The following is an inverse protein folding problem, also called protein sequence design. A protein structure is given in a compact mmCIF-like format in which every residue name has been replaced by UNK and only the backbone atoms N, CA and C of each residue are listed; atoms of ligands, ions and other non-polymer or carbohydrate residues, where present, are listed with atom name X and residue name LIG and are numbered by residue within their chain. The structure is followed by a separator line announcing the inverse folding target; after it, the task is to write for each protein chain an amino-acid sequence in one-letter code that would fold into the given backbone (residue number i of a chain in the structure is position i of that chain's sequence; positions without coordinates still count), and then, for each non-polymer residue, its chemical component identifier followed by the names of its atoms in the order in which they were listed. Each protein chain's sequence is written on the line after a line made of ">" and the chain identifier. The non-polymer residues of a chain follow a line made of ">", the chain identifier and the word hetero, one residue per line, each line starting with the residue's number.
data_IF_700345340417
#
_entry.id   IF_700345340417
#
_cell.length_a   1.000
_cell.length_b   1.000
_cell.length_c   1.000
_cell.angle_alpha   90.00
_cell.angle_beta   90.00
_cell.angle_gamma   90.00
#
_symmetry.space_group_name_H-M   'P 1'
#
loop_
_entity.id
_entity.type
_entity.pdbx_description
1 polymer ?
#
# COMPACT_ATOMS: atom_id res chain seq x y z
N UNK A 1 60.56 -7.23 -30.70
CA UNK A 1 60.43 -6.35 -29.96
C UNK A 1 59.24 -5.69 -30.12
N UNK A 2 58.34 -5.67 -31.21
CA UNK A 2 57.20 -5.21 -31.43
C UNK A 2 55.85 -5.60 -30.46
N UNK A 3 55.84 -6.95 -31.10
CA UNK A 3 54.96 -7.70 -30.51
C UNK A 3 54.91 -7.77 -28.59
N UNK A 4 55.28 -7.50 -27.93
CA UNK A 4 55.50 -7.57 -26.65
C UNK A 4 54.93 -6.04 -25.94
N UNK A 5 55.13 -5.07 -26.70
CA UNK A 5 54.13 -3.81 -26.35
C UNK A 5 53.01 -3.81 -26.27
N UNK A 6 52.44 -4.78 -27.90
CA UNK A 6 50.73 -4.49 -27.77
C UNK A 6 50.03 -5.71 -27.12
N UNK A 7 50.56 -6.62 -26.00
CA UNK A 7 50.12 -7.67 -24.60
C UNK A 7 49.68 -6.63 -23.73
N UNK A 8 51.12 -5.88 -23.37
CA UNK A 8 50.55 -5.07 -22.44
C UNK A 8 49.85 -3.78 -22.10
N UNK A 9 49.54 -3.16 -23.34
CA UNK A 9 48.00 -2.15 -23.64
C UNK A 9 46.77 -2.83 -23.18
N UNK A 10 46.79 -4.42 -23.56
CA UNK A 10 45.50 -5.15 -23.17
C UNK A 10 45.11 -5.09 -22.13
N UNK A 11 46.06 -5.59 -21.17
CA UNK A 11 46.61 -6.10 -19.79
C UNK A 11 45.66 -4.71 -18.99
N UNK A 12 45.93 -3.49 -19.59
CA UNK A 12 45.67 -2.06 -18.81
C UNK A 12 44.68 -1.78 -18.51
N UNK A 13 43.76 -2.37 -19.74
CA UNK A 13 42.42 -1.64 -20.36
C UNK A 13 41.42 -2.68 -19.47
N UNK A 14 41.53 -3.51 -18.60
CA UNK A 14 40.61 -4.88 -18.26
C UNK A 14 40.54 -4.66 -16.46
N UNK A 15 41.28 -3.57 -16.27
CA UNK A 15 41.48 -3.05 -14.56
C UNK A 15 40.54 -2.03 -14.54
N UNK A 16 39.91 -1.11 -15.23
CA UNK A 16 39.12 -0.38 -14.73
C UNK A 16 37.88 -0.07 -14.65
N UNK A 17 37.04 -1.46 -14.76
CA UNK A 17 35.62 -1.57 -14.14
C UNK A 17 35.70 -1.82 -12.35
N UNK A 18 35.59 -0.75 -11.97
CA UNK A 18 35.24 -1.05 -10.66
C UNK A 18 34.57 -1.49 -10.38
N UNK A 19 33.98 -2.38 -8.97
CA UNK A 19 32.79 -3.17 -9.20
C UNK A 19 32.01 -1.56 -8.68
N UNK A 20 30.42 -2.24 -10.06
CA UNK A 20 29.37 -1.32 -9.98
C UNK A 20 29.28 -1.96 -8.86
N UNK A 21 29.23 -0.93 -7.74
CA UNK A 21 28.06 -0.64 -6.09
C UNK A 21 26.86 -1.09 -6.64
N UNK A 22 26.19 -2.14 -5.86
CA UNK A 22 24.12 -2.45 -6.48
C UNK A 22 23.98 -1.05 -5.30
N UNK A 23 22.95 -0.75 -6.48
CA UNK A 23 22.13 0.57 -5.77
C UNK A 23 21.14 0.25 -4.78
N UNK A 24 21.21 1.17 -3.95
CA UNK A 24 20.36 0.81 -2.18
C UNK A 24 19.04 1.03 -3.00
N UNK A 25 18.27 0.49 -2.09
CA UNK A 25 16.70 -0.29 -2.99
C UNK A 25 15.88 0.91 -1.98
N UNK A 26 15.45 1.78 -2.24
CA UNK A 26 13.99 2.42 -2.05
C UNK A 26 12.63 1.21 -2.46
N UNK A 27 12.62 1.01 -1.88
CA UNK A 27 11.19 -0.23 -1.95
C UNK A 27 9.61 0.00 -1.92
N UNK A 28 9.44 -0.15 -2.79
CA UNK A 28 7.59 -0.13 -2.54
C UNK A 28 6.90 -1.40 -2.99
N UNK A 29 6.10 -1.67 -1.69
CA UNK A 29 5.60 -3.10 -1.81
C UNK A 29 3.99 -2.17 -2.27
N UNK A 30 3.22 -3.14 -2.95
CA UNK A 30 1.86 -3.08 -2.87
C UNK A 30 0.79 -4.17 -3.06
N UNK A 31 -0.07 -4.06 -2.66
CA UNK A 31 -1.60 -4.88 -2.26
C UNK A 31 -1.33 -5.72 -3.84
N UNK A 32 -1.42 -5.53 -4.96
CA UNK A 32 -1.40 -7.15 -6.12
C UNK A 32 -1.00 -5.71 -7.37
N UNK A 33 -0.53 -6.67 -8.20
CA UNK A 33 0.18 -5.72 -9.49
C UNK A 33 -1.11 -5.94 -10.55
N UNK A 34 -1.86 -6.39 -10.15
CA UNK A 34 -3.23 -6.82 -11.19
C UNK A 34 -4.25 -5.90 -10.87
N UNK A 35 -3.82 -4.82 -9.82
CA UNK A 35 -4.90 -3.94 -9.71
C UNK A 35 -4.74 -2.52 -10.01
N UNK A 36 -5.17 -1.89 -11.22
CA UNK A 36 -4.74 -1.02 -11.94
C UNK A 36 -4.49 0.63 -11.35
N UNK A 37 -4.73 0.85 -9.68
CA UNK A 37 -4.75 1.57 -8.95
C UNK A 37 -3.29 1.90 -8.83
N UNK A 38 -2.74 0.62 -8.54
CA UNK A 38 -1.30 1.42 -8.10
C UNK A 38 -0.50 1.28 -9.66
N UNK A 39 -0.74 1.46 -10.43
CA UNK A 39 -0.10 1.60 -12.07
C UNK A 39 0.54 3.19 -12.21
N UNK A 40 0.27 3.81 -11.22
CA UNK A 40 0.45 5.43 -11.42
C UNK A 40 1.64 5.37 -10.18
N UNK A 41 1.25 4.61 -9.71
CA UNK A 41 2.63 4.51 -8.27
C UNK A 41 3.78 4.10 -8.84
N UNK A 42 4.00 2.65 -9.71
CA UNK A 42 4.69 1.92 -10.41
C UNK A 42 5.38 3.30 -11.71
N UNK A 43 4.48 4.15 -12.20
CA UNK A 43 5.53 4.94 -13.19
C UNK A 43 5.46 6.15 -12.19
N UNK A 44 5.25 6.31 -11.80
CA UNK A 44 6.05 7.48 -10.46
C UNK A 44 7.91 6.94 -10.49
N UNK A 45 7.60 5.40 -9.70
CA UNK A 45 8.76 4.43 -9.71
C UNK A 45 10.11 4.83 -10.53
N UNK A 46 9.31 4.61 -12.01
CA UNK A 46 10.00 3.98 -12.62
C UNK A 46 10.55 6.06 -13.72
N UNK A 47 9.71 6.24 -13.18
CA UNK A 47 9.96 8.09 -13.90
C UNK A 47 11.21 8.90 -12.65
N UNK A 48 11.41 8.15 -11.58
CA UNK A 48 12.18 8.74 -10.30
C UNK A 48 13.68 7.67 -10.81
N UNK A 49 13.74 6.61 -11.13
CA UNK A 49 14.51 6.22 -11.75
C UNK A 49 15.56 6.70 -12.90
N UNK A 50 14.61 6.95 -14.24
CA UNK A 50 14.91 7.80 -15.32
C UNK A 50 15.89 9.05 -14.79
N UNK A 51 14.81 9.60 -14.20
CA UNK A 51 15.29 11.37 -13.90
C UNK A 51 17.05 11.16 -12.91
N UNK A 52 16.79 10.08 -11.93
CA UNK A 52 17.87 9.92 -11.08
C UNK A 52 18.59 8.85 -11.58
N UNK A 53 19.31 8.42 -12.57
CA UNK A 53 20.02 7.52 -13.12
C UNK A 53 21.05 7.37 -12.50
N UNK A 54 22.43 8.06 -12.13
CA UNK A 54 23.36 8.57 -11.60
C UNK A 54 23.45 8.68 -10.08
N UNK A 55 22.40 8.20 -9.31
CA UNK A 55 21.82 8.31 -7.76
C UNK A 55 22.37 6.89 -7.23
N UNK A 56 22.73 6.51 -6.28
CA UNK A 56 23.16 6.04 -5.82
C UNK A 56 21.97 5.12 -4.66
N UNK A 57 20.63 5.47 -4.89
CA UNK A 57 19.48 4.84 -4.91
C UNK A 57 18.76 4.16 -5.85
N UNK A 58 18.09 3.83 -5.75
CA UNK A 58 16.71 3.25 -6.97
C UNK A 58 15.67 2.98 -6.40
N UNK A 59 14.71 2.97 -7.01
CA UNK A 59 13.43 2.63 -6.62
C UNK A 59 12.84 1.17 -7.21
N UNK A 60 12.75 0.55 -6.42
CA UNK A 60 11.99 -1.25 -6.85
C UNK A 60 10.68 -0.81 -6.16
N UNK A 61 9.85 -1.28 -7.19
CA UNK A 61 8.47 -1.28 -7.33
C UNK A 61 8.00 -2.83 -6.89
N UNK A 62 7.01 -3.57 -6.16
CA UNK A 62 7.15 -4.86 -5.92
C UNK A 62 5.50 -4.94 -5.74
N UNK A 63 5.14 -6.42 -5.58
CA UNK A 63 4.02 -7.00 -4.58
C UNK A 63 3.64 -8.17 -4.96
N UNK A 64 2.61 -8.77 -4.65
CA UNK A 64 2.19 -10.16 -5.17
C UNK A 64 1.53 -9.71 -6.70
N UNK A 65 1.22 -10.99 -7.09
CA UNK A 65 0.33 -10.99 -8.63
C UNK A 65 -0.78 -10.17 -8.21
N UNK A 66 -1.85 -10.96 -7.27
CA UNK A 66 -3.01 -10.52 -7.03
C UNK A 66 -2.94 -9.82 -5.64
N UNK A 67 -4.09 -9.03 -5.45
CA UNK A 67 -4.42 -7.96 -4.82
C UNK A 67 -5.50 -9.11 -3.57
N UNK A 68 -5.34 -10.31 -3.84
CA UNK A 68 -6.37 -11.43 -2.57
C UNK A 68 -4.99 -11.93 -1.71
N UNK A 69 -3.73 -11.65 -2.73
CA UNK A 69 -2.55 -12.85 -1.91
C UNK A 69 -1.93 -12.07 -0.31
N UNK A 70 -2.71 -11.63 0.16
CA UNK A 70 -2.55 -10.95 1.39
C UNK A 70 -1.26 -11.61 1.73
N UNK A 71 -0.62 -13.00 2.01
CA UNK A 71 0.19 -13.99 2.40
C UNK A 71 1.73 -13.99 1.92
N UNK A 72 1.22 -13.44 0.57
CA UNK A 72 2.11 -13.58 -0.44
C UNK A 72 2.93 -11.74 -0.75
N UNK A 73 1.65 -10.74 -0.15
CA UNK A 73 2.38 -9.70 0.39
C UNK A 73 3.17 -9.21 1.41
N UNK A 74 2.81 -10.36 2.54
CA UNK A 74 3.30 -10.01 4.10
C UNK A 74 4.69 -11.44 3.69
N UNK A 75 4.84 -12.23 2.80
CA UNK A 75 6.40 -12.36 2.21
C UNK A 75 7.29 -11.70 1.97
N UNK A 76 6.76 -10.75 0.58
CA UNK A 76 7.57 -10.12 -0.05
C UNK A 76 8.36 -9.16 0.92
N UNK A 77 7.17 -8.23 2.10
CA UNK A 77 7.62 -7.45 2.77
C UNK A 77 8.99 -7.83 4.08
N UNK A 78 8.59 -8.87 4.57
CA UNK A 78 9.58 -9.76 5.24
C UNK A 78 10.69 -10.12 4.44
N UNK A 79 10.77 -10.46 2.85
CA UNK A 79 12.29 -11.07 2.51
C UNK A 79 12.87 -10.07 1.57
N UNK A 80 11.69 -8.82 1.61
CA UNK A 80 12.85 -7.19 1.09
C UNK A 80 12.81 -6.70 2.94
N UNK A 81 12.67 -6.13 3.68
CA UNK A 81 13.28 -5.72 5.31
C UNK A 81 14.18 -6.88 5.56
N UNK A 82 14.76 -7.72 4.96
CA UNK A 82 16.13 -8.73 4.97
C UNK A 82 16.75 -8.88 4.54
N UNK A 83 16.94 -7.85 3.18
CA UNK A 83 17.64 -7.61 1.92
C UNK A 83 18.43 -6.33 2.53
N UNK A 84 20.06 -6.23 2.38
CA UNK A 84 21.16 -5.41 2.90
C UNK A 84 21.04 -4.56 1.89
N UNK A 85 20.20 -4.24 0.55
CA UNK A 85 20.36 -3.27 0.16
C UNK A 85 19.26 -2.64 -0.19
N UNK A 86 17.98 -2.79 0.58
CA UNK A 86 17.21 -2.16 1.00
C UNK A 86 17.37 -1.13 2.12
N UNK A 87 16.82 0.03 1.83
CA UNK A 87 17.42 1.00 3.21
C UNK A 87 16.07 2.30 3.35
N UNK A 88 15.28 1.71 2.78
CA UNK A 88 13.53 1.97 3.12
C UNK A 88 12.41 1.60 2.41
N UNK A 89 11.26 1.49 2.88
CA UNK A 89 9.79 0.79 2.38
C UNK A 89 9.10 1.50 2.69
N UNK A 90 8.10 1.87 1.72
CA UNK A 90 6.75 2.02 1.84
C UNK A 90 5.48 0.95 1.57
N UNK A 91 4.71 0.38 1.92
CA UNK A 91 3.96 -0.93 1.95
C UNK A 91 2.90 -0.13 1.68
N UNK A 92 1.43 -0.88 1.11
CA UNK A 92 -0.20 -0.34 1.06
C UNK A 92 -0.39 -1.33 1.10
N UNK A 93 -0.63 -1.52 2.67
CA UNK A 93 -1.17 -3.04 3.56
C UNK A 93 -2.68 -3.50 2.97
N UNK A 94 -2.77 -4.59 2.35
CA UNK A 94 -3.95 -5.41 2.35
C UNK A 94 -4.52 -6.29 3.49
N UNK A 95 -3.57 -6.41 3.72
CA UNK A 95 -4.45 -6.78 5.50
C UNK A 95 -3.21 -6.22 6.40
N UNK A 96 -3.94 -4.58 6.84
CA UNK A 96 -3.12 -3.98 8.25
C UNK A 96 -2.71 -4.33 9.46
N UNK A 97 -3.43 -5.28 10.19
CA UNK A 97 -3.13 -6.35 11.02
C UNK A 97 -1.98 -7.23 10.90
N UNK A 98 -1.84 -8.46 9.28
CA UNK A 98 -0.67 -9.00 9.10
C UNK A 98 0.42 -8.30 8.93
N UNK A 99 0.23 -7.34 8.09
CA UNK A 99 1.32 -6.01 7.67
C UNK A 99 2.01 -5.85 8.77
N UNK A 100 1.45 -5.33 9.79
CA UNK A 100 1.49 -4.60 11.14
C UNK A 100 2.69 -5.62 11.87
N UNK A 101 2.31 -7.26 11.69
CA UNK A 101 2.69 -8.50 12.46
C UNK A 101 3.55 -8.69 11.63
N UNK A 102 4.09 -8.66 10.81
CA UNK A 102 5.17 -8.81 9.34
C UNK A 102 6.45 -8.05 10.16
N UNK A 103 6.10 -6.44 10.08
CA UNK A 103 6.92 -5.43 10.58
C UNK A 103 7.62 -5.42 11.76
N UNK A 104 6.47 -6.09 13.02
CA UNK A 104 7.01 -6.35 14.39
C UNK A 104 8.07 -7.57 14.44
N UNK A 105 7.76 -8.44 13.31
CA UNK A 105 9.33 -10.05 13.52
C UNK A 105 10.00 -9.61 12.99
N UNK A 106 10.04 -8.43 12.06
CA UNK A 106 11.12 -8.63 10.92
C UNK A 106 12.28 -7.49 11.97
N UNK A 107 11.31 -6.49 12.79
CA UNK A 107 12.29 -5.33 13.48
C UNK A 107 12.91 -4.62 12.72
N UNK A 108 12.90 -4.16 11.93
CA UNK A 108 13.66 -3.42 10.41
C UNK A 108 14.06 -2.26 11.54
N UNK A 109 15.98 -2.34 11.16
CA UNK A 109 16.26 -0.52 11.23
C UNK A 109 16.11 0.23 10.32
N UNK A 110 15.35 0.32 9.19
CA UNK A 110 15.15 0.89 8.08
C UNK A 110 14.19 1.59 8.38
N UNK A 111 13.74 2.74 7.88
CA UNK A 111 12.71 3.42 8.10
C UNK A 111 11.17 2.78 7.00
N UNK A 112 9.96 2.92 7.50
CA UNK A 112 9.09 2.13 7.36
C UNK A 112 8.06 3.34 6.82
N UNK A 113 7.31 3.54 5.94
CA UNK A 113 6.15 4.30 5.98
C UNK A 113 4.78 3.35 4.95
N UNK A 114 3.44 3.96 5.00
CA UNK A 114 2.47 3.05 4.65
C UNK A 114 2.24 4.01 3.62
N UNK A 115 1.23 3.73 2.64
CA UNK A 115 0.94 4.53 1.44
C UNK A 115 -0.87 3.84 0.93
N UNK A 116 -1.65 4.87 0.98
CA UNK A 116 -3.26 4.19 0.46
C UNK A 116 -3.82 3.64 1.36
N UNK A 117 -3.16 3.03 1.88
CA UNK A 117 -4.17 1.70 3.37
C UNK A 117 -2.53 2.23 4.53
N UNK A 118 -3.38 2.62 5.72
CA UNK A 118 -2.17 2.34 6.52
C UNK A 118 -2.33 1.14 7.67
N UNK A 119 -1.92 1.29 8.60
CA UNK A 119 -1.99 -0.04 9.92
C UNK A 119 -2.92 0.66 10.49
N UNK A 120 -3.24 -0.03 11.49
CA UNK A 120 -4.81 -0.36 12.27
C UNK A 120 -3.79 1.30 13.22
N UNK A 121 -4.66 2.00 14.05
CA UNK A 121 -4.32 3.22 15.15
C UNK A 121 -3.41 2.14 16.05
N UNK A 122 -3.39 1.32 16.28
CA UNK A 122 -2.95 0.83 17.48
C UNK A 122 -1.15 0.86 17.28
N UNK A 123 -1.34 0.23 16.26
CA UNK A 123 0.07 0.03 15.34
C UNK A 123 0.89 0.75 14.70
N UNK A 124 0.36 2.09 14.63
CA UNK A 124 1.14 3.24 13.40
C UNK A 124 2.19 3.43 14.05
N UNK A 125 3.01 3.03 15.30
CA UNK A 125 4.28 3.37 15.45
C UNK A 125 5.24 2.54 15.26
N UNK A 126 5.03 1.46 14.42
CA UNK A 126 6.01 0.56 13.38
C UNK A 126 5.83 1.61 12.03
N UNK A 127 5.34 2.71 11.87
CA UNK A 127 5.42 3.78 11.01
C UNK A 127 6.26 4.97 11.09
N UNK A 128 6.79 5.39 10.07
CA UNK A 128 7.49 6.83 10.27
C UNK A 128 6.17 7.75 9.59
N UNK A 129 5.46 7.22 8.87
CA UNK A 129 4.37 8.26 8.48
C UNK A 129 3.25 7.17 7.42
N UNK A 130 2.46 8.07 7.09
CA UNK A 130 1.36 7.54 6.46
C UNK A 130 1.11 8.89 5.14
N UNK A 131 0.78 8.24 3.83
CA UNK A 131 1.01 9.10 2.71
C UNK A 131 -0.06 8.25 1.88
N UNK A 132 -1.56 9.36 1.94
CA UNK A 132 -2.97 8.87 1.34
C UNK A 132 -3.85 9.58 1.80
N UNK A 133 -5.29 8.90 1.66
CA UNK A 133 -6.60 10.10 2.13
C UNK A 133 -6.89 9.53 3.09
N UNK A 134 -7.15 10.99 4.04
CA UNK A 134 -8.05 10.71 5.03
C UNK A 134 -9.66 9.85 5.13
N UNK A 135 -9.23 8.81 5.40
CA UNK A 135 -9.95 7.59 4.37
C UNK A 135 -11.89 7.88 5.46
N UNK A 136 -11.10 7.87 6.90
CA UNK A 136 -12.46 8.73 7.93
C UNK A 136 -13.34 9.51 7.25
N UNK A 137 -12.50 10.37 7.24
CA UNK A 137 -12.86 11.51 7.01
C UNK A 137 -13.48 12.08 5.16
N UNK A 138 -13.62 11.00 3.96
CA UNK A 138 -14.01 10.90 2.96
C UNK A 138 -14.75 9.91 3.32
N UNK A 139 -15.39 8.98 3.95
CA UNK A 139 -15.94 7.79 4.28
C UNK A 139 -17.13 8.86 5.14
N UNK A 140 -16.86 9.84 5.82
CA UNK A 140 -17.92 10.88 6.35
C UNK A 140 -18.58 11.96 5.19
N UNK A 141 -17.99 12.35 4.57
CA UNK A 141 -18.08 13.66 3.80
C UNK A 141 -19.34 12.44 2.59
N UNK A 142 -18.99 11.26 2.25
CA UNK A 142 -19.94 10.18 1.69
C UNK A 142 -21.17 10.93 1.99
N UNK A 143 -21.30 10.27 3.92
CA UNK A 143 -22.76 10.18 4.29
C UNK A 143 -23.36 11.18 4.31
N UNK A 144 -22.47 12.54 4.66
CA UNK A 144 -23.27 13.79 4.61
C UNK A 144 -23.49 13.99 3.47
N UNK A 145 -22.96 13.94 2.12
CA UNK A 145 -23.75 13.68 0.92
C UNK A 145 -24.91 13.09 0.64
N UNK A 146 -25.00 11.74 1.31
CA UNK A 146 -25.79 10.79 1.42
C UNK A 146 -27.09 11.20 2.02
N UNK A 147 -26.95 12.00 3.08
CA UNK A 147 -28.06 12.79 4.22
C UNK A 147 -28.40 13.85 3.18
N UNK A 148 -28.14 15.00 2.45
CA UNK A 148 -28.41 15.82 1.71
C UNK A 148 -29.28 15.34 0.73
N UNK A 149 -28.81 14.14 -0.06
CA UNK A 149 -29.60 13.80 -1.55
C UNK A 149 -31.30 13.10 -0.73
N UNK A 150 -30.80 12.31 0.62
CA UNK A 150 -32.46 11.58 1.01
C UNK A 150 -32.38 12.47 2.97
N UNK A 151 -33.01 13.26 2.99
CA UNK A 151 -33.30 14.08 4.28
C UNK A 151 -33.95 12.64 4.80
N UNK A 152 -34.84 12.30 4.78
CA UNK A 152 -35.84 10.92 5.12
C UNK A 152 -34.76 10.11 5.72
N UNK A 153 -33.98 10.13 5.40
CA UNK A 153 -33.05 8.51 5.68
C UNK A 153 -33.43 7.24 4.62
N UNK A 154 -33.01 5.75 5.15
CA UNK A 154 -33.41 5.05 4.11
C UNK A 154 -32.58 3.75 4.83
N UNK A 155 -32.30 2.63 3.82
CA UNK A 155 -31.08 1.36 3.33
C UNK A 155 -30.64 1.60 3.10
N UNK A 156 -29.14 1.33 3.27
CA UNK A 156 -27.78 1.32 2.81
C UNK A 156 -27.42 0.73 2.74
N UNK A 157 -26.59 0.24 2.12
CA UNK A 157 -25.40 -0.93 1.84
C UNK A 157 -24.28 -0.94 1.12
N UNK A 158 -22.70 -1.08 1.79
CA UNK A 158 -21.38 -0.69 1.60
C UNK A 158 -20.73 -2.04 0.64
N UNK A 159 -20.55 -1.90 -0.54
CA UNK A 159 -19.41 -2.15 -0.85
C UNK A 159 -18.11 -2.57 -1.10
N UNK A 160 -17.60 -3.42 -0.55
CA UNK A 160 -16.27 -2.63 0.02
C UNK A 160 -15.08 -3.85 -0.61
N UNK A 161 -14.13 -3.59 -0.64
CA UNK A 161 -12.89 -3.83 -1.13
C UNK A 161 -12.42 -5.52 0.15
N UNK A 162 -11.36 -5.63 0.26
CA UNK A 162 -10.85 -6.61 0.98
C UNK A 162 -11.08 -5.80 2.83
N UNK A 163 -11.49 -6.97 3.11
CA UNK A 163 -12.10 -6.80 5.02
C UNK A 163 -10.75 -6.34 5.91
N UNK A 164 -9.47 -6.72 5.19
CA UNK A 164 -8.27 -6.70 5.91
C UNK A 164 -8.16 -5.35 6.28
N UNK A 165 -8.40 -4.60 4.82
CA UNK A 165 -7.44 -3.28 4.35
C UNK A 165 -8.02 -2.10 5.07
N UNK A 166 -6.86 -1.51 6.14
CA UNK A 166 -7.80 -0.35 7.32
C UNK A 166 -8.36 0.82 6.54
N UNK A 167 -8.01 1.16 5.01
CA UNK A 167 -8.63 2.29 4.35
C UNK A 167 -9.90 2.41 3.99
N UNK A 168 -10.35 0.62 3.68
CA UNK A 168 -12.00 0.59 3.34
C UNK A 168 -12.60 0.32 4.79
N UNK A 169 -11.97 0.04 5.55
CA UNK A 169 -13.45 -0.35 7.13
C UNK A 169 -13.53 1.36 7.61
N UNK A 170 -12.06 2.14 7.54
CA UNK A 170 -12.55 3.88 7.72
C UNK A 170 -13.55 4.18 6.75
N UNK A 171 -13.73 4.20 5.52
CA UNK A 171 -14.48 4.74 4.89
C UNK A 171 -15.91 4.38 5.53
N UNK A 172 -15.35 3.48 5.37
CA UNK A 172 -17.04 2.32 6.17
C UNK A 172 -17.83 3.44 7.48
N UNK A 173 -16.49 3.16 8.11
CA UNK A 173 -17.26 3.97 9.66
C UNK A 173 -17.58 5.27 9.26
N UNK A 174 -16.80 6.10 8.72
CA UNK A 174 -17.10 7.46 8.25
C UNK A 174 -18.57 7.41 7.94
N UNK A 175 -18.92 6.74 7.03
CA UNK A 175 -20.13 6.68 6.58
C UNK A 175 -21.33 6.47 7.39
N UNK A 176 -21.10 5.75 8.08
CA UNK A 176 -22.03 5.20 8.96
C UNK A 176 -22.15 5.92 10.31
N UNK A 177 -20.62 6.41 10.99
CA UNK A 177 -20.96 7.72 11.88
C UNK A 177 -21.65 8.91 11.13
N UNK A 178 -21.63 9.11 10.70
CA UNK A 178 -22.30 10.77 9.36
C UNK A 178 -23.72 10.21 9.41
N UNK A 179 -23.73 9.34 9.06
CA UNK A 179 -25.52 9.06 8.69
C UNK A 179 -26.32 8.82 10.07
N UNK A 180 -25.73 8.10 10.90
CA UNK A 180 -25.98 7.59 12.17
C UNK A 180 -26.57 9.14 13.03
N UNK A 181 -25.23 10.18 13.22
CA UNK A 181 -24.90 11.14 14.29
C UNK A 181 -24.01 10.73 15.00
N UNK A 182 -23.23 9.14 15.58
CA UNK A 182 -22.74 8.58 16.09
C UNK A 182 -21.89 7.99 15.88
N UNK A 183 -20.57 7.98 16.62
CA UNK A 183 -19.54 7.07 16.38
C UNK A 183 -19.34 6.07 16.61
N UNK A 184 -18.57 5.01 16.11
CA UNK A 184 -18.21 3.63 15.87
C UNK A 184 -19.24 2.90 16.28
N UNK A 185 -20.32 2.92 15.89
CA UNK A 185 -21.30 1.83 15.23
C UNK A 185 -21.04 1.13 14.78
N UNK A 186 -21.44 -0.34 14.90
CA UNK A 186 -20.54 -1.44 14.05
C UNK A 186 -21.54 -1.56 12.71
N UNK A 187 -22.84 -1.27 13.03
CA UNK A 187 -23.56 -1.24 12.00
C UNK A 187 -24.38 -0.08 11.93
N UNK A 188 -25.61 -0.08 11.11
CA UNK A 188 -27.27 0.80 11.21
C UNK A 188 -28.04 0.24 11.58
N UNK A 189 -29.11 0.30 12.92
CA UNK A 189 -29.89 -0.54 12.63
C UNK A 189 -30.99 0.54 12.92
N UNK A 190 -31.10 1.65 12.55
CA UNK A 190 -32.58 2.72 12.52
C UNK A 190 -31.41 3.86 12.90
N UNK A 191 -30.49 4.50 13.46
CA UNK A 191 -29.87 5.40 13.86
C UNK A 191 -30.10 6.29 12.75
N UNK A 192 -30.48 7.49 13.52
CA UNK A 192 -30.51 8.65 12.14
C UNK A 192 -31.39 8.32 10.98
N UNK A 193 -32.02 7.40 11.26
CA UNK A 193 -33.37 7.09 10.37
C UNK A 193 -32.73 6.26 9.24
N UNK A 194 -31.17 5.22 9.52
CA UNK A 194 -30.62 4.96 8.58
C UNK A 194 -30.53 3.51 8.66
N UNK A 195 -30.89 2.29 8.07
CA UNK A 195 -30.59 1.08 8.35
C UNK A 195 -29.72 0.46 7.56
N UNK A 196 -28.61 -0.81 8.04
CA UNK A 196 -27.91 -1.36 6.77
C UNK A 196 -28.53 -2.68 6.41
N UNK A 197 -28.60 -2.85 5.04
CA UNK A 197 -29.65 -4.12 4.36
C UNK A 197 -29.10 -5.34 5.24
N UNK A 198 -29.77 -6.28 5.14
CA UNK A 198 -29.16 -7.99 5.85
C UNK A 198 -28.55 -8.22 4.69
N UNK A 199 -26.97 -8.63 5.30
CA UNK A 199 -25.69 -9.05 4.34
C UNK A 199 -24.74 -8.51 3.92
N UNK A 200 -25.18 -6.79 4.29
CA UNK A 200 -24.08 -5.82 4.32
C UNK A 200 -23.33 -5.54 5.49
N UNK A 201 -21.98 -5.06 5.13
CA UNK A 201 -21.36 -4.27 3.92
C UNK A 201 -20.93 -6.47 2.91
N UNK A 202 -20.71 -5.81 2.00
CA UNK A 202 -20.48 -6.98 0.77
C UNK A 202 -18.85 -6.66 0.22
N UNK A 203 -18.22 -7.75 0.94
CA UNK A 203 -16.51 -7.81 0.43
C UNK A 203 -16.62 -8.68 -0.92
N UNK A 204 -16.02 -7.58 -1.98
CA UNK A 204 -14.84 -8.35 -3.41
C UNK A 204 -14.13 -8.74 -3.47
N UNK A 205 -13.19 -8.32 -2.58
CA UNK A 205 -12.02 -8.80 -2.09
C UNK A 205 -10.75 -8.40 -3.68
N UNK A 206 -11.49 -6.89 -4.14
CA UNK A 206 -11.25 -6.06 -5.14
C UNK A 206 -11.18 -6.87 -6.14
N UNK A 207 -12.19 -7.73 -6.06
CA UNK A 207 -12.39 -8.42 -7.74
C UNK A 207 -13.48 -7.37 -8.03
N UNK A 208 -13.53 -7.10 -9.45
CA UNK A 208 -14.56 -6.34 -9.67
C UNK A 208 -15.80 -7.07 -10.62
N UNK A 209 -15.43 -8.64 -10.92
CA UNK A 209 -17.17 -9.28 -11.20
C UNK A 209 -17.75 -9.61 -9.91
N UNK A 210 -17.83 -9.57 -8.52
CA UNK A 210 -17.99 -9.64 -7.49
C UNK A 210 -18.75 -7.97 -7.06
N UNK A 211 -18.34 -7.07 -7.53
CA UNK A 211 -19.15 -5.67 -7.39
C UNK A 211 -19.89 -5.67 -8.66
N UNK A 212 -20.44 -6.30 -9.13
CA UNK A 212 -21.98 -6.47 -9.76
C UNK A 212 -23.14 -7.22 -9.80
#
# INVERSE_FOLDING_TARGET
>A
MKKLSLLLAAAALAFSAGPALAKKQLVIVVKGLDNPFFEAIHQGCEKWNAENANSEYECFYTGPASTSDEAGEAQIVQDMLGKADTVAMAISPSNAKLIAQTIKTANPSIPVMTLDADLAAEDSALRKTYLGTDNYLMGYRIGEYIKEKKPNGGTVCTIQGNPGADNILRRAQGTRDALSGQKGLPALAGEGGWTEVAGCPVFTNDDGAKGV
#
